data_IF_701530949159
#
_entry.id   IF_701530949159
#
_cell.length_a   1.000
_cell.length_b   1.000
_cell.length_c   1.000
_cell.angle_alpha   90.00
_cell.angle_beta   90.00
_cell.angle_gamma   90.00
#
_symmetry.space_group_name_H-M   'P 1'
#
loop_
_entity.id
_entity.type
_entity.pdbx_description
1 polymer ?
#
# COMPACT_ATOMS: atom_id res chain seq x y z
N UNK A 1 20.52 -12.81 5.68
CA UNK A 1 20.86 -13.24 4.36
C UNK A 1 20.05 -11.56 3.93
N UNK A 2 20.72 -10.97 3.36
CA UNK A 2 20.49 -9.80 2.81
C UNK A 2 19.87 -9.81 1.30
N UNK A 3 18.48 -10.84 1.28
CA UNK A 3 18.04 -10.19 -0.03
C UNK A 3 17.66 -8.86 -0.53
N UNK A 4 17.98 -8.14 -1.32
CA UNK A 4 17.93 -7.18 -1.93
C UNK A 4 16.97 -6.34 -0.88
N UNK A 5 17.15 -5.06 -0.35
CA UNK A 5 16.72 -3.79 0.53
C UNK A 5 15.77 -3.03 -0.36
N UNK A 6 15.17 -4.15 -1.32
CA UNK A 6 13.99 -3.23 -2.04
C UNK A 6 12.94 -2.79 -1.55
N UNK A 7 12.95 -3.24 -0.70
CA UNK A 7 11.34 -3.10 0.06
C UNK A 7 11.61 -1.51 0.86
N UNK A 8 13.00 -1.59 1.15
CA UNK A 8 13.61 -0.52 1.99
C UNK A 8 13.91 0.84 0.88
N UNK A 9 13.72 0.43 -0.39
CA UNK A 9 13.94 1.63 -1.41
C UNK A 9 13.29 1.85 -1.92
N UNK A 10 11.57 1.16 -2.09
CA UNK A 10 10.24 1.43 -2.23
C UNK A 10 10.03 2.36 -1.21
N UNK A 11 10.02 1.94 0.02
CA UNK A 11 9.58 2.63 0.89
C UNK A 11 10.15 4.41 1.28
N UNK A 12 11.78 4.11 1.15
CA UNK A 12 12.62 5.45 0.61
C UNK A 12 11.65 6.32 -0.52
N UNK A 13 11.57 5.60 -1.81
CA UNK A 13 11.15 6.16 -2.84
C UNK A 13 9.44 6.66 -2.82
N UNK A 14 8.95 5.99 -1.96
CA UNK A 14 7.05 6.71 -1.54
C UNK A 14 7.23 7.60 -0.58
N UNK A 15 8.12 7.90 0.13
CA UNK A 15 8.67 9.16 1.76
C UNK A 15 8.53 10.36 0.82
N UNK A 16 9.43 10.30 -0.72
CA UNK A 16 10.19 11.52 -1.03
C UNK A 16 8.56 12.30 -1.74
N UNK A 17 9.37 13.67 -1.67
CA UNK A 17 8.08 14.53 -2.14
C UNK A 17 8.90 15.45 -3.47
N UNK A 18 9.51 14.83 -3.74
CA UNK A 18 10.16 15.74 -5.63
C UNK A 18 10.40 14.65 -6.08
N UNK A 19 8.84 13.40 -6.16
CA UNK A 19 8.98 12.63 -7.39
C UNK A 19 7.54 12.79 -8.03
N UNK A 20 7.34 12.16 -8.96
CA UNK A 20 6.00 12.08 -9.22
C UNK A 20 4.92 11.51 -8.84
N UNK A 21 3.86 11.74 -8.47
CA UNK A 21 2.36 11.51 -7.63
C UNK A 21 2.67 9.97 -8.39
N UNK A 22 2.75 9.55 -9.43
CA UNK A 22 2.63 7.95 -10.31
C UNK A 22 3.55 7.30 -9.82
N UNK A 23 4.96 7.81 -9.40
CA UNK A 23 6.15 7.00 -8.81
C UNK A 23 5.62 6.62 -7.25
N UNK A 24 5.19 7.67 -6.62
CA UNK A 24 4.23 7.79 -5.30
C UNK A 24 3.53 6.36 -4.97
N UNK A 25 2.59 6.84 -6.03
CA UNK A 25 1.35 5.75 -5.83
C UNK A 25 2.41 4.21 -6.53
N UNK A 26 2.62 3.75 -7.42
CA UNK A 26 3.18 2.87 -8.01
C UNK A 26 3.89 1.99 -6.90
N UNK A 27 4.96 2.64 -6.39
CA UNK A 27 5.33 2.65 -4.89
C UNK A 27 4.94 1.74 -3.85
N UNK A 28 3.68 2.76 -3.66
CA UNK A 28 2.64 1.94 -2.26
C UNK A 28 2.00 1.16 -2.67
N UNK A 29 1.57 0.91 -4.21
CA UNK A 29 1.03 -0.53 -4.70
C UNK A 29 1.96 -1.93 -4.61
N UNK A 30 2.72 -1.60 -4.74
CA UNK A 30 4.15 -2.74 -5.05
C UNK A 30 4.49 -3.33 -3.92
N UNK A 31 4.47 -2.46 -2.31
CA UNK A 31 4.73 -2.25 -0.96
C UNK A 31 3.56 -3.69 -0.74
N UNK A 32 2.34 -2.69 -1.23
CA UNK A 32 1.17 -3.82 -0.63
C UNK A 32 0.84 -5.25 -1.22
N UNK A 33 1.05 -5.11 -2.53
CA UNK A 33 1.38 -6.41 -3.42
C UNK A 33 2.62 -7.51 -2.88
N UNK A 34 3.28 -7.10 -2.34
CA UNK A 34 4.66 -8.00 -1.92
C UNK A 34 4.36 -8.30 -0.67
N UNK A 35 3.61 -7.59 0.47
CA UNK A 35 3.08 -7.99 1.72
C UNK A 35 2.11 -8.76 1.79
N UNK A 36 1.44 -9.35 0.68
CA UNK A 36 0.02 -10.05 0.46
C UNK A 36 0.52 -11.16 2.00
N UNK A 37 -0.84 -10.98 2.62
CA UNK A 37 -1.35 -12.56 3.69
C UNK A 37 0.25 -11.89 4.86
N UNK A 38 1.02 -11.00 4.31
CA UNK A 38 2.19 -10.71 5.05
C UNK A 38 1.93 -9.81 6.23
N UNK A 39 1.97 -9.61 7.92
CA UNK A 39 2.17 -7.93 8.09
C UNK A 39 3.01 -7.31 7.42
N UNK A 40 2.68 -5.91 7.29
CA UNK A 40 3.57 -4.83 7.13
C UNK A 40 4.13 -4.19 8.39
N UNK A 41 5.76 -4.01 8.50
CA UNK A 41 6.59 -3.11 9.54
C UNK A 41 5.54 -2.09 9.83
N UNK A 42 4.99 -1.87 11.35
CA UNK A 42 4.66 -0.69 12.09
C UNK A 42 5.18 0.48 11.89
N UNK A 43 6.29 1.22 11.13
CA UNK A 43 6.98 1.82 10.27
C UNK A 43 5.96 2.29 9.01
N UNK A 44 5.67 1.39 8.15
CA UNK A 44 5.20 1.40 7.14
C UNK A 44 3.83 1.90 7.37
N UNK A 45 2.72 0.54 8.17
CA UNK A 45 1.70 0.19 7.62
C UNK A 45 0.83 1.34 7.83
N UNK A 46 1.03 2.30 9.00
CA UNK A 46 -0.50 3.42 8.22
C UNK A 46 -0.27 4.54 7.45
N UNK A 47 0.91 4.61 6.97
CA UNK A 47 1.19 5.50 5.88
C UNK A 47 0.78 4.57 4.46
N UNK A 48 1.19 3.77 3.86
CA UNK A 48 0.96 2.75 3.46
C UNK A 48 -0.93 2.18 2.81
N UNK A 49 -1.08 1.90 4.28
CA UNK A 49 -2.36 1.43 3.69
C UNK A 49 -3.46 2.96 4.08
N UNK A 50 -3.35 3.99 4.55
CA UNK A 50 -4.28 5.19 4.32
C UNK A 50 -3.56 5.69 3.05
N UNK A 51 -2.59 6.06 2.04
CA UNK A 51 -2.55 6.09 0.77
C UNK A 51 -3.18 5.30 -0.09
N UNK A 52 -3.28 4.19 0.00
CA UNK A 52 -3.93 3.37 -0.75
C UNK A 52 -5.55 3.32 -0.56
N UNK A 53 -5.51 3.52 0.83
CA UNK A 53 -7.30 3.79 0.98
C UNK A 53 -7.62 5.18 0.02
N UNK A 54 -6.48 5.75 -0.31
CA UNK A 54 -6.79 7.28 -1.08
C UNK A 54 -7.21 7.29 -2.38
N UNK A 55 -6.74 6.28 -2.92
CA UNK A 55 -6.63 5.47 -4.17
C UNK A 55 -7.56 5.30 -4.84
N UNK A 56 -8.39 4.62 -3.86
CA UNK A 56 -9.32 3.57 -4.39
C UNK A 56 -10.18 4.09 -5.23
N UNK A 57 -11.04 5.24 -5.17
CA UNK A 57 -11.84 6.20 -6.49
C UNK A 57 -10.46 7.25 -7.58
N UNK A 58 -9.06 6.43 -7.58
CA UNK A 58 -8.48 7.13 -8.18
C UNK A 58 -9.01 7.88 -9.70
N UNK A 59 -8.53 8.54 -10.14
CA UNK A 59 -9.04 8.71 -11.98
C UNK A 59 -8.57 7.85 -12.95
N UNK A 60 -7.03 7.72 -12.64
CA UNK A 60 -6.36 6.44 -13.49
C UNK A 60 -6.70 5.13 -12.76
N UNK A 61 -7.64 4.13 -13.91
CA UNK A 61 -8.16 3.02 -13.92
C UNK A 61 -6.90 1.48 -13.00
N UNK A 62 -5.70 2.00 -13.93
CA UNK A 62 -4.90 1.16 -13.22
C UNK A 62 -4.29 1.14 -11.92
N UNK A 63 -4.54 2.53 -11.22
CA UNK A 63 -4.18 3.15 -10.09
C UNK A 63 -5.45 2.61 -9.13
N UNK A 64 -6.23 2.55 -9.46
CA UNK A 64 -7.51 2.30 -8.81
C UNK A 64 -7.91 0.70 -8.85
N UNK A 65 -7.55 -0.47 -9.97
CA UNK A 65 -7.28 -1.28 -9.52
C UNK A 65 -6.62 -1.81 -8.72
N UNK A 66 -5.62 -1.72 -9.47
CA UNK A 66 -4.03 -2.10 -7.98
C UNK A 66 -4.52 -1.39 -6.82
N UNK A 67 -4.76 -0.23 -6.38
CA UNK A 67 -4.99 -0.22 -4.82
C UNK A 67 -5.93 -1.06 -4.41
N UNK A 68 -6.99 -1.50 -4.87
CA UNK A 68 -8.44 -2.37 -4.36
C UNK A 68 -7.48 -3.57 -4.37
N UNK A 69 -7.04 -4.02 -4.93
CA UNK A 69 -6.20 -5.08 -5.38
C UNK A 69 -4.78 -5.70 -4.10
N UNK A 70 -4.16 -4.52 -3.91
CA UNK A 70 -3.22 -4.23 -2.64
C UNK A 70 -3.98 -4.10 -1.40
N UNK A 71 -4.53 -3.65 -1.13
CA UNK A 71 -5.81 -3.77 -0.14
C UNK A 71 -6.03 -5.18 0.33
N UNK A 72 -6.71 -5.69 -0.80
CA UNK A 72 -7.33 -6.88 -0.53
C UNK A 72 -5.85 -8.11 -0.22
N UNK A 73 -4.73 -8.07 -0.77
CA UNK A 73 -4.13 -8.82 -0.31
C UNK A 73 -3.14 -8.41 1.12
N UNK A 74 -3.54 -7.38 1.64
CA UNK A 74 -3.09 -6.80 2.92
C UNK A 74 -3.87 -7.31 3.69
N UNK A 75 -5.54 -7.28 3.58
CA UNK A 75 -6.25 -7.44 4.12
C UNK A 75 -6.58 -8.83 4.79
N UNK A 76 -5.60 -10.00 4.34
CA UNK A 76 -5.45 -11.21 4.19
C UNK A 76 -4.71 -11.74 5.76
N UNK A 77 -3.47 -10.14 5.59
CA UNK A 77 -2.97 -10.50 7.02
C UNK A 77 -3.77 -9.55 8.37
N UNK A 78 -4.02 -10.16 9.54
CA UNK A 78 -5.01 -9.84 10.22
C UNK A 78 -4.90 -8.39 11.28
N UNK A 79 -3.35 -8.35 11.35
CA UNK A 79 -3.26 -6.86 12.03
C UNK A 79 -3.20 -5.84 10.51
N UNK A 80 -2.63 -6.00 9.62
CA UNK A 80 -2.98 -5.27 8.32
C UNK A 80 -4.60 -4.67 8.39
N UNK A 81 -5.21 -5.85 8.41
CA UNK A 81 -6.89 -5.60 8.21
C UNK A 81 -7.58 -4.99 9.14
N UNK A 82 -7.07 -4.94 10.63
CA UNK A 82 -7.41 -4.05 11.58
C UNK A 82 -7.01 -2.53 11.02
N UNK A 83 -5.41 -2.46 10.84
CA UNK A 83 -5.53 -1.00 10.11
C UNK A 83 -6.37 -0.14 9.12
N UNK A 84 -6.61 -1.03 8.10
CA UNK A 84 -7.14 -0.77 7.27
C UNK A 84 -8.52 -0.59 7.24
N UNK A 85 -9.72 -1.33 7.64
CA UNK A 85 -10.89 -1.09 8.35
C UNK A 85 -11.44 0.23 9.56
N UNK A 86 -10.39 0.57 9.94
CA UNK A 86 -10.36 1.67 10.64
C UNK A 86 -10.40 2.83 9.73
N UNK A 87 -11.90 3.24 10.69
CA UNK A 87 -12.36 4.91 10.00
C UNK A 87 -13.76 4.24 9.52
N UNK A 88 -13.70 2.76 10.04
CA UNK A 88 -15.17 2.42 8.83
C UNK A 88 -15.25 1.85 7.49
N UNK A 89 -13.74 1.89 6.93
CA UNK A 89 -13.44 1.93 5.64
C UNK A 89 -13.85 1.05 5.19
N UNK A 90 -14.42 0.01 3.84
CA UNK A 90 -14.46 -0.60 3.27
C UNK A 90 -13.90 -0.70 1.72
N UNK A 91 -12.87 -1.90 1.75
CA UNK A 91 -12.39 -2.11 0.16
C UNK A 91 -13.50 -2.27 -0.59
N UNK A 92 -13.52 -1.64 -1.96
CA UNK A 92 -14.92 -1.57 -3.08
C UNK A 92 -14.26 -3.43 -3.35
N UNK A 93 -15.52 -3.63 -3.85
CA UNK A 93 -15.66 -4.89 -4.79
C UNK A 93 -15.82 -4.18 -6.46
#
# INVERSE_FOLDING_TARGET
MSALNGIGKLYSLFKRTDIDKEMKNKSAICIGQLFRAKQLPDEMRSEITSHLKSLVNDSDEWTKNNSIGALAYLAQNLVNNREIVKGRFKIPQ
#
